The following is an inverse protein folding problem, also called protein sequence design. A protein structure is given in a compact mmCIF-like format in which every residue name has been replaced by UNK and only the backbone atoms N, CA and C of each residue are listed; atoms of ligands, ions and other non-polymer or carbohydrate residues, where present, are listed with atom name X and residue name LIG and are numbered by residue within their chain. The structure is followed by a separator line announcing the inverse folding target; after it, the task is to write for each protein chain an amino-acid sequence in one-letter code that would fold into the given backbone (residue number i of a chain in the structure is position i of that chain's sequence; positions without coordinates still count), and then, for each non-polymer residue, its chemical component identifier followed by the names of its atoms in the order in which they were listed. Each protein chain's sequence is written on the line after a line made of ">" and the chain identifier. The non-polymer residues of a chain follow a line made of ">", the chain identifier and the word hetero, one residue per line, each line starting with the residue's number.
data_IF_052062941674
#
_entry.id   IF_052062941674
#
_cell.length_a   1.000
_cell.length_b   1.000
_cell.length_c   1.000
_cell.angle_alpha   90.00
_cell.angle_beta   90.00
_cell.angle_gamma   90.00
#
_symmetry.space_group_name_H-M   'P 1'
#
loop_
_entity.id
_entity.type
_entity.pdbx_description
1 polymer ?
#
# COMPACT_ATOMS: atom_id res chain seq x y z
N UNK A 1 -100.63 -39.32 -25.78
CA UNK A 1 -100.84 -37.82 -24.31
C UNK A 1 -99.05 -37.28 -24.72
N UNK A 2 -98.97 -36.06 -25.30
CA UNK A 2 -99.26 -34.99 -24.83
C UNK A 2 -97.91 -33.83 -24.75
N UNK A 3 -97.28 -33.39 -25.68
CA UNK A 3 -97.53 -31.39 -25.63
C UNK A 3 -96.80 -30.84 -24.19
N UNK A 4 -95.65 -30.25 -24.21
CA UNK A 4 -95.82 -28.87 -25.27
C UNK A 4 -94.61 -28.06 -24.82
N UNK A 5 -93.94 -27.79 -25.53
CA UNK A 5 -93.10 -26.48 -25.58
C UNK A 5 -92.36 -25.62 -24.31
N UNK A 6 -90.96 -25.35 -24.53
CA UNK A 6 -90.29 -24.49 -23.60
C UNK A 6 -88.50 -23.78 -24.44
N UNK A 7 -89.20 -23.07 -25.62
CA UNK A 7 -88.09 -22.34 -26.11
C UNK A 7 -88.68 -21.19 -26.32
N UNK A 8 -88.05 -20.05 -26.27
CA UNK A 8 -86.78 -19.37 -26.44
C UNK A 8 -86.18 -18.71 -25.81
N UNK A 9 -84.58 -18.02 -25.50
CA UNK A 9 -84.08 -17.32 -26.24
C UNK A 9 -82.37 -17.16 -26.12
N UNK A 10 -81.90 -16.89 -26.97
CA UNK A 10 -80.30 -16.02 -26.93
C UNK A 10 -79.51 -16.16 -26.01
N UNK A 11 -77.95 -16.84 -26.24
CA UNK A 11 -77.41 -16.20 -27.37
C UNK A 11 -76.04 -17.43 -27.88
N UNK A 12 -76.34 -17.54 -28.71
CA UNK A 12 -75.17 -18.21 -29.45
C UNK A 12 -74.85 -17.29 -30.90
N UNK A 13 -73.32 -16.91 -30.90
CA UNK A 13 -73.05 -16.25 -32.47
C UNK A 13 -73.19 -16.95 -33.23
N UNK A 14 -74.14 -16.98 -33.99
CA UNK A 14 -73.78 -17.77 -35.07
C UNK A 14 -73.32 -16.62 -36.57
N UNK A 15 -72.44 -15.93 -35.95
CA UNK A 15 -71.34 -14.95 -36.55
C UNK A 15 -69.94 -14.69 -36.48
N UNK A 16 -69.01 -15.81 -35.89
CA UNK A 16 -67.75 -15.71 -35.04
C UNK A 16 -66.77 -16.92 -36.14
N UNK A 17 -67.63 -17.18 -37.13
CA UNK A 17 -66.46 -18.32 -37.80
C UNK A 17 -66.04 -18.42 -39.43
N UNK A 18 -65.44 -16.82 -39.88
CA UNK A 18 -64.97 -16.96 -40.79
C UNK A 18 -64.92 -17.88 -42.03
N UNK A 19 -65.70 -18.49 -42.53
CA UNK A 19 -64.98 -19.42 -43.45
C UNK A 19 -63.68 -19.74 -43.82
N UNK A 20 -62.81 -18.94 -43.86
CA UNK A 20 -61.28 -19.03 -43.81
C UNK A 20 -60.25 -19.24 -42.47
N UNK A 21 -60.97 -19.07 -41.60
CA UNK A 21 -60.55 -19.59 -39.69
C UNK A 21 -61.00 -20.93 -39.92
N UNK A 22 -62.09 -21.14 -40.04
CA UNK A 22 -62.74 -22.69 -40.13
C UNK A 22 -61.10 -23.49 -40.86
N UNK A 23 -60.90 -22.94 -41.91
CA UNK A 23 -60.24 -23.88 -42.91
C UNK A 23 -58.79 -23.24 -42.33
N UNK A 24 -58.08 -22.69 -41.81
CA UNK A 24 -57.20 -22.42 -41.30
C UNK A 24 -56.79 -23.53 -39.78
N UNK A 25 -57.79 -23.73 -39.44
CA UNK A 25 -58.10 -24.55 -38.49
C UNK A 25 -58.06 -25.47 -38.18
N UNK A 26 -59.19 -25.95 -39.59
CA UNK A 26 -59.21 -27.74 -40.42
C UNK A 26 -57.14 -27.86 -40.85
N UNK A 27 -57.00 -27.25 -41.52
CA UNK A 27 -55.23 -27.53 -42.16
C UNK A 27 -54.77 -28.00 -40.77
N UNK A 28 -54.60 -26.81 -39.55
CA UNK A 28 -53.64 -26.97 -38.51
C UNK A 28 -54.01 -28.23 -37.54
N UNK A 29 -55.42 -28.83 -37.69
CA UNK A 29 -55.64 -29.81 -37.14
C UNK A 29 -55.21 -31.28 -37.49
N UNK A 30 -55.55 -30.79 -39.43
CA UNK A 30 -54.86 -32.19 -40.27
C UNK A 30 -52.98 -32.29 -40.04
N UNK A 31 -52.75 -31.15 -39.56
CA UNK A 31 -50.77 -31.25 -39.40
C UNK A 31 -50.22 -31.72 -38.35
N UNK A 32 -51.22 -31.47 -37.14
CA UNK A 32 -51.43 -32.38 -36.08
C UNK A 32 -51.53 -33.55 -36.05
N UNK A 33 -52.89 -34.20 -37.18
CA UNK A 33 -52.40 -35.60 -36.79
C UNK A 33 -51.50 -36.22 -37.14
N UNK A 34 -50.57 -35.26 -38.40
CA UNK A 34 -49.34 -36.04 -39.29
C UNK A 34 -48.10 -36.17 -38.31
N UNK A 35 -48.20 -34.91 -37.03
CA UNK A 35 -47.47 -34.96 -35.70
C UNK A 35 -47.70 -36.11 -35.07
N UNK A 36 -48.95 -35.89 -34.88
CA UNK A 36 -49.41 -37.02 -33.81
C UNK A 36 -48.65 -38.68 -34.06
N UNK A 37 -49.27 -38.81 -35.51
CA UNK A 37 -48.98 -40.30 -36.11
C UNK A 37 -46.75 -40.36 -36.05
N UNK A 38 -46.68 -39.60 -36.70
CA UNK A 38 -45.17 -39.80 -36.45
C UNK A 38 -44.68 -39.75 -35.26
N UNK A 39 -45.00 -39.12 -34.05
CA UNK A 39 -44.44 -39.28 -32.66
C UNK A 39 -44.86 -40.50 -32.49
N UNK A 40 -45.85 -40.89 -33.03
CA UNK A 40 -46.38 -42.52 -32.04
C UNK A 40 -45.03 -43.18 -32.78
N UNK A 41 -45.21 -43.48 -33.84
CA UNK A 41 -44.16 -44.18 -34.75
C UNK A 41 -42.46 -44.06 -33.84
N UNK A 42 -42.32 -42.87 -33.84
CA UNK A 42 -40.69 -43.16 -32.76
C UNK A 42 -41.05 -43.24 -31.61
N UNK A 43 -42.13 -43.22 -30.83
CA UNK A 43 -42.09 -44.02 -29.25
C UNK A 43 -43.35 -45.42 -29.18
N UNK A 44 -42.72 -46.70 -30.11
CA UNK A 44 -43.35 -47.58 -29.94
C UNK A 44 -43.71 -48.11 -28.91
N UNK A 45 -42.99 -47.81 -27.24
CA UNK A 45 -43.09 -48.73 -26.14
C UNK A 45 -43.08 -47.67 -24.92
N UNK A 46 -43.09 -46.33 -24.91
CA UNK A 46 -42.49 -45.06 -24.87
C UNK A 46 -44.09 -44.18 -24.56
N UNK A 47 -44.59 -43.43 -23.33
CA UNK A 47 -45.61 -42.26 -23.66
C UNK A 47 -44.31 -41.13 -24.25
N UNK A 48 -45.12 -40.25 -25.23
CA UNK A 48 -44.06 -38.86 -26.00
C UNK A 48 -43.91 -38.22 -24.76
N UNK A 49 -42.78 -37.29 -24.57
CA UNK A 49 -42.72 -36.70 -23.66
C UNK A 49 -44.16 -35.27 -23.71
N UNK A 50 -44.44 -34.78 -22.71
CA UNK A 50 -45.24 -33.77 -22.82
C UNK A 50 -44.97 -32.37 -23.35
N UNK A 51 -45.22 -32.12 -24.85
CA UNK A 51 -44.95 -30.73 -25.04
C UNK A 51 -45.83 -29.74 -25.65
N UNK A 52 -45.91 -28.55 -25.32
CA UNK A 52 -46.68 -27.41 -25.65
C UNK A 52 -47.60 -27.84 -26.88
N UNK A 53 -48.77 -27.27 -27.67
CA UNK A 53 -49.02 -27.07 -28.72
C UNK A 53 -49.42 -26.04 -29.21
N UNK A 54 -48.51 -25.22 -29.62
CA UNK A 54 -48.12 -24.26 -30.27
C UNK A 54 -47.71 -24.34 -31.85
N UNK A 55 -48.10 -23.23 -32.72
CA UNK A 55 -48.23 -22.88 -33.70
C UNK A 55 -46.46 -22.69 -34.32
N UNK A 56 -45.96 -22.59 -33.40
CA UNK A 56 -44.26 -22.41 -33.72
C UNK A 56 -44.12 -23.83 -33.31
N UNK A 57 -44.34 -24.37 -32.36
CA UNK A 57 -44.01 -25.48 -32.16
C UNK A 57 -44.29 -26.72 -33.45
N UNK A 58 -45.78 -27.01 -33.60
CA UNK A 58 -46.01 -26.97 -34.76
C UNK A 58 -45.36 -27.11 -35.80
N UNK A 59 -44.80 -26.26 -36.54
CA UNK A 59 -43.97 -25.64 -37.49
C UNK A 59 -42.48 -26.50 -37.10
N UNK A 60 -42.04 -26.18 -36.08
CA UNK A 60 -40.43 -27.33 -35.82
C UNK A 60 -40.63 -27.95 -35.91
N UNK A 61 -42.05 -29.03 -35.66
CA UNK A 61 -42.14 -30.46 -35.63
C UNK A 61 -42.16 -30.94 -37.57
N UNK A 62 -42.88 -30.78 -38.48
CA UNK A 62 -43.19 -30.60 -39.32
C UNK A 62 -42.00 -30.20 -40.04
N UNK A 63 -40.82 -29.36 -39.86
CA UNK A 63 -39.35 -29.20 -40.41
C UNK A 63 -38.70 -30.16 -40.40
N UNK A 64 -38.61 -31.01 -38.88
CA UNK A 64 -37.84 -31.93 -38.23
C UNK A 64 -38.40 -33.60 -38.95
N UNK A 65 -39.41 -33.64 -39.26
CA UNK A 65 -40.17 -34.59 -40.38
C UNK A 65 -39.56 -34.77 -41.47
N UNK A 66 -40.15 -33.46 -42.11
CA UNK A 66 -39.60 -32.92 -43.43
C UNK A 66 -38.30 -33.36 -44.03
N UNK A 67 -37.24 -32.81 -42.56
CA UNK A 67 -35.47 -33.16 -42.48
C UNK A 67 -35.24 -35.04 -42.02
N UNK A 68 -36.47 -35.26 -41.30
CA UNK A 68 -35.72 -36.67 -41.01
C UNK A 68 -36.23 -37.98 -42.35
N UNK A 69 -37.69 -37.30 -43.04
CA UNK A 69 -37.60 -37.95 -44.43
C UNK A 69 -36.57 -37.97 -45.66
N UNK A 70 -36.13 -36.44 -45.42
CA UNK A 70 -34.63 -35.70 -46.80
C UNK A 70 -33.70 -37.47 -45.99
N UNK A 71 -33.25 -37.25 -44.76
CA UNK A 71 -32.60 -38.09 -44.37
C UNK A 71 -32.59 -39.73 -44.44
N UNK A 72 -33.86 -40.03 -43.84
CA UNK A 72 -34.09 -41.55 -44.92
C UNK A 72 -33.92 -41.71 -46.29
N UNK A 73 -34.30 -41.03 -46.62
CA UNK A 73 -34.06 -40.89 -48.35
C UNK A 73 -32.98 -41.01 -49.00
N UNK A 74 -32.20 -39.98 -48.37
CA UNK A 74 -30.55 -40.07 -48.49
C UNK A 74 -29.75 -41.44 -47.93
N UNK A 75 -29.79 -41.90 -46.91
CA UNK A 75 -29.77 -43.27 -46.60
C UNK A 75 -30.29 -44.16 -47.58
N UNK A 76 -31.33 -44.57 -47.75
CA UNK A 76 -32.02 -44.99 -48.63
C UNK A 76 -31.24 -45.07 -49.93
N UNK A 77 -31.00 -43.84 -50.24
CA UNK A 77 -30.31 -44.01 -52.13
C UNK A 77 -28.67 -44.39 -51.80
N UNK A 78 -27.98 -44.36 -50.55
CA UNK A 78 -26.85 -44.83 -50.44
C UNK A 78 -26.66 -46.36 -50.30
N UNK A 79 -27.79 -46.57 -49.29
CA UNK A 79 -27.86 -48.12 -49.18
C UNK A 79 -28.04 -49.00 -50.92
N UNK A 80 -28.70 -48.21 -51.74
CA UNK A 80 -29.16 -48.67 -53.46
C UNK A 80 -27.84 -48.72 -54.03
N UNK A 81 -27.01 -47.61 -53.50
CA UNK A 81 -25.50 -47.35 -54.61
C UNK A 81 -24.75 -48.40 -54.10
N UNK A 82 -24.65 -48.32 -52.80
CA UNK A 82 -23.75 -49.76 -51.97
C UNK A 82 -23.96 -51.36 -52.82
N UNK A 83 -25.60 -51.48 -52.40
CA UNK A 83 -25.77 -52.90 -52.86
C UNK A 83 -25.78 -53.20 -54.60
N UNK A 84 -26.25 -52.18 -55.35
CA UNK A 84 -26.12 -52.08 -56.80
C UNK A 84 -24.06 -52.01 -57.15
N UNK A 85 -23.35 -51.39 -56.28
CA UNK A 85 -21.99 -51.42 -56.54
C UNK A 85 -21.42 -52.64 -55.86
N UNK A 86 -21.91 -53.56 -54.60
CA UNK A 86 -22.14 -54.83 -54.43
C UNK A 86 -22.59 -56.16 -55.61
N UNK A 87 -23.18 -55.58 -56.36
CA UNK A 87 -24.49 -56.51 -56.99
C UNK A 87 -23.19 -56.24 -58.65
N UNK A 88 -22.03 -55.08 -59.06
CA UNK A 88 -21.27 -54.84 -59.96
C UNK A 88 -20.12 -55.89 -59.97
N UNK A 89 -19.59 -55.48 -58.58
CA UNK A 89 -18.32 -56.30 -57.85
C UNK A 89 -18.59 -57.78 -57.67
N UNK A 90 -19.97 -58.07 -57.64
CA UNK A 90 -19.99 -59.67 -57.39
C UNK A 90 -19.30 -60.33 -58.58
N UNK A 91 -18.40 -61.20 -58.96
CA UNK A 91 -17.96 -61.41 -60.30
C UNK A 91 -18.95 -61.84 -60.61
N UNK A 92 -19.10 -61.45 -62.09
CA UNK A 92 -20.06 -62.17 -63.17
C UNK A 92 -19.19 -63.87 -62.55
N UNK A 93 -19.98 -64.91 -62.75
CA UNK A 93 -19.80 -65.75 -62.59
C UNK A 93 -19.26 -66.78 -63.92
N UNK A 94 -18.69 -66.14 -64.72
CA UNK A 94 -17.86 -66.66 -65.68
C UNK A 94 -16.25 -66.65 -66.14
N UNK A 95 -15.80 -66.37 -64.92
CA UNK A 95 -14.34 -66.55 -64.85
C UNK A 95 -13.81 -67.63 -63.77
N UNK A 96 -13.97 -69.25 -64.54
CA UNK A 96 -13.56 -70.22 -63.88
C UNK A 96 -11.66 -70.25 -64.22
N UNK A 97 -11.33 -70.71 -63.17
CA UNK A 97 -9.58 -70.56 -63.16
C UNK A 97 -8.95 -69.50 -63.28
N UNK A 98 -8.41 -69.43 -61.71
CA UNK A 98 -7.25 -69.85 -61.29
C UNK A 98 -6.73 -69.49 -59.66
N UNK A 99 -6.37 -70.11 -59.08
CA UNK A 99 -5.72 -70.24 -57.73
C UNK A 99 -6.63 -69.38 -56.58
N UNK A 100 -7.09 -70.54 -55.65
CA UNK A 100 -7.34 -69.95 -54.41
C UNK A 100 -8.44 -68.69 -53.63
N UNK A 101 -9.27 -69.01 -52.98
CA UNK A 101 -10.15 -67.83 -52.68
C UNK A 101 -9.32 -66.85 -52.43
N UNK A 102 -9.28 -65.29 -53.19
CA UNK A 102 -8.91 -64.04 -53.03
C UNK A 102 -8.93 -63.71 -51.78
N UNK A 103 -8.32 -64.12 -50.78
CA UNK A 103 -8.48 -63.77 -49.27
C UNK A 103 -8.89 -62.37 -49.19
N UNK A 104 -9.84 -61.47 -48.27
CA UNK A 104 -10.19 -60.14 -48.47
C UNK A 104 -9.30 -59.61 -47.78
N UNK A 105 -8.19 -60.02 -47.51
CA UNK A 105 -6.31 -59.43 -46.88
C UNK A 105 -5.61 -59.25 -48.29
N UNK A 106 -5.99 -59.67 -49.55
CA UNK A 106 -5.34 -59.35 -50.92
C UNK A 106 -6.75 -58.80 -51.12
N UNK A 107 -7.25 -58.26 -51.21
CA UNK A 107 -8.27 -57.51 -52.22
C UNK A 107 -8.28 -56.52 -51.24
N UNK A 108 -8.16 -56.30 -49.92
CA UNK A 108 -7.88 -55.33 -49.34
C UNK A 108 -6.35 -54.28 -49.75
N UNK A 109 -5.57 -55.22 -49.76
CA UNK A 109 -3.68 -54.60 -50.30
C UNK A 109 -4.60 -54.06 -51.63
N UNK A 110 -4.73 -54.63 -52.45
CA UNK A 110 -4.99 -54.45 -53.41
C UNK A 110 -5.88 -52.82 -53.76
N UNK A 111 -6.47 -52.87 -53.25
CA UNK A 111 -7.47 -51.58 -53.30
C UNK A 111 -6.68 -50.60 -52.50
N UNK A 112 -5.84 -50.65 -51.21
CA UNK A 112 -4.96 -49.72 -50.13
C UNK A 112 -3.60 -49.20 -51.18
N UNK A 113 -2.99 -49.71 -52.38
CA UNK A 113 -2.48 -49.77 -53.63
C UNK A 113 -2.89 -48.81 -54.55
N UNK A 114 -4.19 -49.31 -55.13
CA UNK A 114 -5.13 -48.51 -55.94
C UNK A 114 -4.97 -46.94 -55.13
N UNK A 115 -5.47 -46.95 -53.89
CA UNK A 115 -5.55 -45.81 -53.38
C UNK A 115 -4.74 -44.95 -53.66
N UNK A 116 -3.12 -45.51 -52.60
CA UNK A 116 -2.16 -45.19 -53.36
C UNK A 116 -1.55 -44.09 -54.39
N UNK A 117 -2.07 -45.03 -55.35
CA UNK A 117 -1.12 -44.45 -56.73
C UNK A 117 -2.53 -43.31 -57.17
N UNK A 118 -3.62 -43.20 -56.74
CA UNK A 118 -4.74 -42.52 -57.27
C UNK A 118 -4.86 -40.93 -56.19
N UNK A 119 -3.62 -41.35 -54.67
CA UNK A 119 -4.05 -40.09 -54.18
C UNK A 119 -2.90 -38.96 -54.66
N UNK A 120 -3.71 -37.62 -54.83
CA UNK A 120 -2.79 -36.51 -55.04
C UNK A 120 -1.57 -36.50 -54.20
N UNK A 121 -0.56 -35.69 -54.77
CA UNK A 121 0.41 -35.00 -54.07
C UNK A 121 0.33 -34.61 -52.74
N UNK A 122 -0.78 -33.85 -53.12
CA UNK A 122 -0.75 -32.85 -51.56
C UNK A 122 -1.56 -33.94 -50.20
N UNK A 123 -2.13 -35.12 -50.88
CA UNK A 123 -2.74 -36.37 -50.44
C UNK A 123 -1.83 -36.95 -49.32
N UNK A 124 -0.87 -37.22 -50.39
CA UNK A 124 0.57 -38.18 -49.91
C UNK A 124 1.10 -37.31 -48.59
N UNK A 125 1.60 -36.20 -48.99
CA UNK A 125 2.39 -35.37 -47.97
C UNK A 125 1.51 -34.39 -46.73
N UNK A 126 0.39 -35.28 -47.07
CA UNK A 126 -0.56 -34.51 -45.90
C UNK A 126 -0.65 -35.71 -45.02
N UNK A 127 -0.58 -37.11 -45.50
CA UNK A 127 -0.35 -38.82 -45.07
C UNK A 127 0.65 -38.74 -44.32
N UNK A 128 1.49 -38.35 -45.13
CA UNK A 128 3.20 -38.82 -44.42
C UNK A 128 3.70 -37.71 -42.97
N UNK A 129 3.08 -36.38 -43.38
CA UNK A 129 2.93 -35.84 -42.05
C UNK A 129 2.03 -35.59 -41.14
N UNK A 130 1.07 -36.45 -41.06
CA UNK A 130 0.11 -37.21 -39.72
C UNK A 130 0.73 -38.15 -39.76
N UNK A 131 1.66 -39.46 -40.42
CA UNK A 131 1.79 -40.87 -39.83
C UNK A 131 3.09 -40.11 -38.85
N UNK A 132 4.48 -39.34 -39.70
CA UNK A 132 5.58 -38.62 -38.92
C UNK A 132 4.59 -38.07 -37.08
N UNK A 133 3.71 -37.09 -37.32
CA UNK A 133 2.84 -36.73 -36.19
C UNK A 133 2.98 -37.93 -35.11
N UNK A 134 1.86 -38.73 -35.32
CA UNK A 134 1.31 -39.70 -35.01
C UNK A 134 2.53 -40.81 -34.24
N UNK A 135 3.32 -40.99 -35.00
CA UNK A 135 5.05 -41.45 -33.95
C UNK A 135 5.32 -40.79 -33.20
N UNK A 136 5.78 -39.46 -33.64
CA UNK A 136 6.22 -38.26 -32.53
C UNK A 136 5.10 -37.95 -31.36
N UNK A 137 3.97 -38.09 -31.63
CA UNK A 137 2.65 -38.34 -30.50
C UNK A 137 2.76 -39.33 -29.82
N UNK A 138 3.42 -40.62 -30.18
CA UNK A 138 2.84 -42.20 -29.96
C UNK A 138 1.21 -42.20 -29.91
N UNK A 139 0.48 -41.83 -30.77
CA UNK A 139 -0.62 -41.97 -31.18
C UNK A 139 -1.24 -43.05 -31.69
N UNK A 140 -1.94 -44.06 -31.82
CA UNK A 140 -1.91 -44.98 -32.82
C UNK A 140 -3.37 -45.02 -33.56
N UNK A 141 -4.32 -44.10 -33.49
CA UNK A 141 -4.83 -43.77 -34.73
C UNK A 141 -4.89 -42.71 -34.71
N UNK A 142 -4.60 -41.93 -35.65
CA UNK A 142 -4.40 -40.12 -36.01
C UNK A 142 -4.97 -40.21 -36.71
N UNK A 143 -6.40 -39.18 -35.82
CA UNK A 143 -7.35 -38.72 -35.85
C UNK A 143 -7.14 -36.71 -36.20
N UNK A 144 -6.98 -36.39 -37.56
CA UNK A 144 -6.95 -34.77 -37.08
C UNK A 144 -7.03 -34.10 -36.13
N UNK A 145 -8.14 -34.20 -35.56
CA UNK A 145 -8.54 -33.06 -34.43
C UNK A 145 -7.45 -33.97 -32.89
N UNK A 146 -7.63 -35.07 -32.68
CA UNK A 146 -5.95 -35.23 -31.17
C UNK A 146 -4.88 -34.89 -31.87
N UNK A 147 -4.58 -35.02 -33.06
CA UNK A 147 -3.15 -34.46 -33.52
C UNK A 147 -3.41 -32.52 -33.11
N UNK A 148 -3.98 -32.38 -33.81
CA UNK A 148 -4.11 -30.62 -33.33
C UNK A 148 -4.51 -30.08 -32.25
N UNK A 149 -5.09 -31.39 -31.19
CA UNK A 149 -4.86 -30.94 -29.28
C UNK A 149 -3.42 -30.92 -29.18
N UNK A 150 -2.83 -32.38 -29.16
CA UNK A 150 -1.57 -32.37 -29.27
C UNK A 150 -0.48 -31.37 -29.88
N UNK A 151 -0.86 -30.86 -31.00
CA UNK A 151 -0.11 -29.32 -30.86
C UNK A 151 -0.29 -28.43 -29.82
N UNK A 152 -1.36 -28.32 -29.96
CA UNK A 152 -1.50 -27.19 -28.94
C UNK A 152 -1.16 -27.43 -27.46
N UNK A 153 -1.12 -28.36 -27.21
CA UNK A 153 -0.66 -29.14 -25.88
C UNK A 153 0.46 -28.71 -25.62
N UNK A 154 1.55 -29.23 -26.39
CA UNK A 154 3.10 -29.18 -26.95
C UNK A 154 3.43 -27.67 -27.01
N UNK A 155 2.50 -26.83 -27.38
CA UNK A 155 2.49 -25.50 -28.08
C UNK A 155 2.43 -24.48 -26.30
N UNK A 156 1.32 -25.00 -26.09
CA UNK A 156 1.40 -24.22 -24.70
C UNK A 156 2.05 -24.62 -23.65
N UNK A 157 2.81 -26.07 -23.21
CA UNK A 157 4.13 -25.98 -22.70
C UNK A 157 5.23 -25.37 -23.34
N UNK A 158 5.37 -25.49 -24.43
CA UNK A 158 6.84 -24.29 -25.16
C UNK A 158 6.59 -23.48 -24.43
N UNK A 159 5.75 -22.99 -24.72
CA UNK A 159 5.55 -21.26 -24.10
C UNK A 159 5.63 -20.63 -22.48
N UNK A 160 4.63 -22.13 -21.31
CA UNK A 160 5.06 -21.89 -20.33
C UNK A 160 6.69 -22.17 -19.71
N UNK A 161 7.72 -23.24 -20.58
CA UNK A 161 8.76 -22.89 -20.30
C UNK A 161 9.71 -21.79 -20.81
N UNK A 162 9.46 -21.26 -21.65
CA UNK A 162 10.04 -20.39 -21.80
C UNK A 162 9.84 -18.92 -20.88
N UNK A 163 8.65 -18.77 -20.70
CA UNK A 163 7.96 -17.92 -19.31
C UNK A 163 8.56 -18.32 -18.10
N UNK A 164 8.43 -19.46 -17.99
CA UNK A 164 9.26 -19.94 -16.60
C UNK A 164 10.90 -19.52 -16.81
N UNK A 165 11.78 -19.64 -17.72
CA UNK A 165 12.98 -19.44 -18.16
C UNK A 165 13.15 -18.32 -17.96
N UNK A 166 12.39 -17.53 -18.46
CA UNK A 166 12.84 -15.66 -18.46
C UNK A 166 12.42 -15.12 -17.22
N UNK A 167 11.55 -15.31 -16.29
CA UNK A 167 11.17 -15.34 -15.07
C UNK A 167 12.16 -15.42 -13.99
N UNK A 168 12.70 -16.41 -14.44
CA UNK A 168 14.33 -17.46 -13.79
C UNK A 168 14.94 -16.63 -14.10
N UNK A 169 15.61 -16.20 -15.02
CA UNK A 169 16.80 -15.13 -15.52
C UNK A 169 16.49 -14.02 -14.79
N UNK A 170 15.19 -13.13 -14.66
CA UNK A 170 15.16 -12.23 -14.79
C UNK A 170 15.27 -11.82 -12.60
N UNK A 171 14.58 -13.08 -11.61
CA UNK A 171 15.11 -13.52 -10.55
C UNK A 171 16.42 -13.74 -10.48
N UNK A 172 17.62 -14.49 -11.14
CA UNK A 172 18.80 -14.75 -11.25
C UNK A 172 19.75 -13.45 -11.30
N UNK A 173 19.06 -12.19 -12.17
CA UNK A 173 19.68 -10.94 -12.50
C UNK A 173 19.31 -10.11 -10.87
N UNK A 174 18.38 -9.75 -10.31
CA UNK A 174 18.13 -9.42 -9.28
C UNK A 174 18.67 -9.90 -8.21
N UNK A 175 18.74 -11.26 -7.73
CA UNK A 175 19.51 -11.78 -6.42
C UNK A 175 21.38 -11.74 -6.92
N UNK A 176 21.71 -11.37 -8.42
CA UNK A 176 22.61 -10.77 -8.28
C UNK A 176 23.26 -10.28 -7.97
N UNK A 177 22.66 -8.98 -8.68
CA UNK A 177 22.38 -7.48 -8.21
C UNK A 177 22.15 -7.17 -6.68
N UNK A 178 21.29 -8.08 -5.75
CA UNK A 178 21.34 -7.97 -4.63
C UNK A 178 23.00 -9.23 -4.18
N UNK A 179 23.48 -9.37 -4.31
CA UNK A 179 25.14 -10.08 -3.94
C UNK A 179 25.83 -8.80 -4.27
N UNK A 180 25.54 -8.72 -5.29
CA UNK A 180 26.77 -7.04 -5.36
C UNK A 180 26.32 -5.72 -4.90
N UNK A 181 25.26 -5.53 -4.24
CA UNK A 181 24.71 -4.85 -3.98
C UNK A 181 25.42 -4.54 -2.18
N UNK A 182 25.50 -5.81 -1.58
CA UNK A 182 25.51 -6.53 -0.53
C UNK A 182 26.80 -6.40 0.16
N UNK A 183 27.77 -6.81 -1.27
CA UNK A 183 28.97 -6.97 -0.87
C UNK A 183 29.88 -5.86 -1.02
N UNK A 184 29.14 -4.68 -1.62
CA UNK A 184 29.58 -3.10 -1.72
C UNK A 184 29.74 -2.25 -0.34
N UNK A 185 27.92 -3.08 0.22
CA UNK A 185 28.09 -2.27 1.66
C UNK A 185 28.87 -3.14 2.70
N UNK A 186 28.97 -4.29 2.55
CA UNK A 186 30.03 -4.83 3.51
C UNK A 186 31.41 -4.53 3.43
N UNK A 187 31.52 -4.31 2.42
CA UNK A 187 33.41 -3.77 1.85
C UNK A 187 33.17 -2.15 2.35
N UNK A 188 32.15 -1.09 1.64
CA UNK A 188 32.27 -0.22 2.69
C UNK A 188 32.04 -0.12 4.15
N UNK A 189 31.50 -0.86 5.19
CA UNK A 189 31.52 -0.99 6.72
C UNK A 189 32.74 -1.65 6.86
N UNK A 190 33.34 -2.67 6.61
CA UNK A 190 34.97 -3.11 6.58
C UNK A 190 36.01 -1.77 6.22
N UNK A 191 35.69 -0.90 5.06
CA UNK A 191 36.39 0.10 5.40
C UNK A 191 36.58 1.31 5.85
N UNK A 192 35.02 1.72 6.44
CA UNK A 192 34.67 2.65 7.53
C UNK A 192 35.11 2.15 8.89
N UNK A 193 35.45 0.99 9.46
CA UNK A 193 36.11 0.04 10.54
C UNK A 193 37.22 0.71 10.48
N UNK A 194 38.02 0.01 9.23
CA UNK A 194 39.13 0.20 9.52
C UNK A 194 40.03 1.60 10.06
N UNK A 195 39.15 2.77 8.92
CA UNK A 195 39.88 3.90 9.07
C UNK A 195 39.13 4.31 10.54
N UNK A 196 38.06 3.98 10.88
CA UNK A 196 37.89 4.26 12.30
C UNK A 196 38.87 3.68 13.58
N UNK A 197 39.22 2.33 13.54
CA UNK A 197 39.98 1.83 14.26
C UNK A 197 41.72 2.63 13.82
N UNK A 198 42.42 2.99 12.63
CA UNK A 198 43.53 3.99 12.75
C UNK A 198 43.41 5.03 12.96
N UNK A 199 42.01 5.84 13.10
CA UNK A 199 42.24 6.97 13.75
C UNK A 199 41.82 6.77 15.07
N UNK A 200 40.96 6.31 15.57
CA UNK A 200 41.21 6.20 17.37
C UNK A 200 42.17 5.64 17.80
N UNK A 201 43.20 4.27 16.72
CA UNK A 201 44.64 4.33 17.45
C UNK A 201 45.70 5.33 17.35
N UNK A 202 45.65 6.24 16.54
CA UNK A 202 46.28 7.03 16.69
C UNK A 202 46.30 8.55 17.70
N UNK A 203 44.64 8.50 17.75
CA UNK A 203 44.34 9.28 18.92
C UNK A 203 44.50 8.76 20.50
N UNK A 204 44.40 7.58 20.53
CA UNK A 204 44.70 7.03 21.66
C UNK A 204 45.83 7.19 22.31
N UNK A 205 47.07 6.93 21.34
CA UNK A 205 48.48 7.38 21.10
C UNK A 205 49.04 8.86 21.74
N UNK A 206 47.92 9.66 21.06
CA UNK A 206 48.16 11.30 21.31
C UNK A 206 47.73 11.43 22.97
N UNK A 207 46.70 11.05 23.36
CA UNK A 207 45.90 10.84 24.22
C UNK A 207 47.25 10.19 25.29
N UNK A 208 47.67 9.29 25.32
CA UNK A 208 48.69 8.56 26.34
C UNK A 208 49.94 9.24 26.72
N UNK A 209 50.44 10.17 24.99
CA UNK A 209 51.20 11.01 25.26
C UNK A 209 50.67 11.83 26.06
N UNK A 210 49.91 12.50 26.02
CA UNK A 210 49.27 14.03 27.20
C UNK A 210 49.32 13.41 28.40
N UNK A 211 48.52 12.18 28.87
CA UNK A 211 48.62 11.87 29.93
C UNK A 211 49.50 11.55 30.73
N UNK A 212 50.85 10.81 30.01
CA UNK A 212 52.47 10.92 30.48
C UNK A 212 52.39 12.29 30.75
N UNK A 213 52.13 13.27 29.73
CA UNK A 213 52.91 14.59 30.16
C UNK A 213 52.52 15.12 31.09
N UNK A 214 51.63 15.21 31.31
CA UNK A 214 50.44 15.82 32.08
C UNK A 214 50.85 14.99 34.00
N UNK A 215 50.80 13.75 33.42
CA UNK A 215 51.04 12.59 35.14
C UNK A 215 52.96 13.28 35.19
N UNK A 216 53.89 13.78 34.02
CA UNK A 216 54.76 13.71 34.97
C UNK A 216 54.63 15.68 35.64
N UNK A 217 54.11 16.50 35.20
CA UNK A 217 54.09 17.52 35.82
C UNK A 217 53.62 17.07 37.07
N UNK A 218 52.33 16.27 37.29
CA UNK A 218 51.89 16.20 39.09
C UNK A 218 52.62 16.57 39.83
N UNK A 219 54.01 16.02 39.52
CA UNK A 219 54.90 16.03 41.07
C UNK A 219 55.21 17.53 41.51
N UNK A 220 55.37 18.47 40.28
CA UNK A 220 55.79 20.21 40.14
C UNK A 220 54.41 20.77 40.78
N UNK A 221 53.35 20.54 40.49
CA UNK A 221 51.85 21.20 41.05
C UNK A 221 52.31 20.87 42.35
N UNK A 222 52.11 19.49 42.57
CA UNK A 222 52.31 18.71 44.09
C UNK A 222 53.30 19.73 44.85
N UNK A 223 54.72 19.55 43.83
CA UNK A 223 55.73 20.42 45.18
C UNK A 223 54.73 22.41 45.17
N UNK A 224 54.55 22.79 44.09
CA UNK A 224 54.21 24.07 43.97
C UNK A 224 53.10 24.39 45.34
N UNK A 225 52.41 23.36 44.96
CA UNK A 225 51.25 23.82 46.27
C UNK A 225 51.68 23.04 47.86
N UNK A 226 52.26 22.23 47.73
CA UNK A 226 53.17 22.12 49.13
C UNK A 226 54.15 23.10 49.42
N UNK A 227 54.76 24.17 48.43
CA UNK A 227 55.27 25.29 49.10
C UNK A 227 54.12 26.36 49.28
N UNK A 228 53.78 26.62 48.59
CA UNK A 228 52.49 27.58 48.96
C UNK A 228 51.24 27.24 50.18
N UNK A 229 50.94 25.94 50.49
CA UNK A 229 50.67 25.34 51.62
C UNK A 229 51.49 25.93 53.27
N UNK A 230 52.93 25.55 52.58
CA UNK A 230 54.11 26.25 53.55
C UNK A 230 53.76 27.59 53.92
N UNK A 231 53.84 28.54 52.58
CA UNK A 231 54.04 29.93 52.92
C UNK A 231 52.47 30.38 53.13
N UNK A 232 51.24 29.61 53.41
CA UNK A 232 50.19 30.01 53.98
C UNK A 232 49.77 29.40 55.03
N UNK A 233 50.81 28.54 55.58
CA UNK A 233 50.45 27.72 57.07
C UNK A 233 50.63 29.01 58.15
N UNK A 234 51.29 30.05 57.92
CA UNK A 234 51.33 31.04 58.69
C UNK A 234 50.29 31.89 58.60
N UNK A 235 49.11 32.17 57.68
CA UNK A 235 47.97 32.30 57.49
C UNK A 235 46.99 31.77 57.30
N UNK A 236 46.93 30.32 58.20
CA UNK A 236 45.40 29.91 58.37
C UNK A 236 44.45 30.48 59.05
N UNK A 237 43.64 31.58 58.08
CA UNK A 237 42.66 32.25 58.94
C UNK A 237 41.64 31.26 58.53
N UNK A 238 40.98 31.25 60.07
CA UNK A 238 39.61 30.30 60.31
C UNK A 238 38.61 31.51 59.95
N UNK A 239 37.50 30.49 59.24
CA UNK A 239 36.02 31.46 58.56
C UNK A 239 35.38 32.06 60.40
N UNK A 240 35.93 31.64 61.54
CA UNK A 240 36.03 32.13 63.01
C UNK A 240 36.33 33.38 62.96
N UNK A 241 37.68 33.65 62.80
CA UNK A 241 38.60 34.50 63.05
C UNK A 241 37.95 36.34 61.88
N UNK A 242 37.48 35.35 61.05
CA UNK A 242 37.13 36.33 59.84
C UNK A 242 35.48 37.06 60.61
N UNK A 243 34.86 36.57 61.21
CA UNK A 243 33.10 36.61 61.96
C UNK A 243 33.70 36.93 63.18
N UNK A 244 35.08 37.03 64.02
CA UNK A 244 35.35 37.79 65.18
C UNK A 244 35.62 39.50 64.91
N UNK A 245 36.85 39.31 63.64
CA UNK A 245 36.89 40.58 63.13
C UNK A 245 35.78 41.47 62.82
N UNK A 246 34.65 41.07 62.04
CA UNK A 246 33.80 41.38 61.41
C UNK A 246 32.94 41.98 62.37
N UNK A 247 32.80 41.25 63.79
CA UNK A 247 31.93 41.65 64.84
C UNK A 247 32.75 42.79 65.42
N UNK A 248 34.27 42.72 65.80
CA UNK A 248 34.63 44.11 66.31
C UNK A 248 34.94 45.26 65.58
N UNK A 249 34.83 45.21 64.09
CA UNK A 249 34.50 46.32 62.70
C UNK A 249 33.16 46.72 63.57
N UNK A 250 31.87 46.49 63.50
CA UNK A 250 30.48 46.44 63.33
C UNK A 250 30.45 47.48 64.72
N UNK A 251 30.75 46.72 65.77
CA UNK A 251 31.21 47.39 67.18
C UNK A 251 31.87 49.41 67.24
N UNK A 252 32.31 49.10 66.35
CA UNK A 252 33.52 50.07 66.19
C UNK A 252 32.56 51.45 65.25
N UNK A 253 31.95 50.63 64.34
CA UNK A 253 30.74 51.70 63.29
C UNK A 253 29.99 52.33 64.24
N UNK A 254 28.86 50.91 65.19
CA UNK A 254 28.14 52.08 65.99
C UNK A 254 29.05 53.04 66.82
N UNK A 255 30.05 52.99 67.63
CA UNK A 255 31.28 53.54 68.06
C UNK A 255 31.05 54.95 67.52
N UNK A 256 31.04 54.96 66.45
CA UNK A 256 31.70 55.85 65.12
C UNK A 256 30.42 56.72 65.11
N UNK A 257 29.06 55.90 65.16
CA UNK A 257 27.70 57.08 65.27
C UNK A 257 27.59 57.87 66.17
N UNK A 258 27.69 57.26 67.72
CA UNK A 258 27.21 57.30 68.82
C UNK A 258 28.27 58.82 68.93
N UNK A 259 29.99 58.63 68.73
CA UNK A 259 30.51 60.05 68.46
C UNK A 259 30.02 61.16 67.56
N UNK A 260 29.82 60.61 66.58
CA UNK A 260 28.95 61.49 65.13
C UNK A 260 28.01 62.26 66.05
N UNK A 261 27.17 61.60 66.49
CA UNK A 261 25.72 62.07 66.91
C UNK A 261 26.40 63.26 68.51
N UNK A 262 26.92 62.88 69.02
CA UNK A 262 27.34 63.54 70.23
C UNK A 262 28.54 65.19 69.96
N UNK A 263 29.21 64.86 68.40
CA UNK A 263 29.90 66.11 67.75
C UNK A 263 28.96 66.88 66.99
N UNK A 264 27.61 66.36 66.80
CA UNK A 264 26.74 66.75 65.99
C UNK A 264 26.01 68.03 66.31
N UNK A 265 25.86 68.03 67.88
CA UNK A 265 25.82 69.18 68.66
C UNK A 265 25.90 70.69 68.86
N UNK A 266 27.34 70.18 68.72
CA UNK A 266 28.52 71.25 68.30
C UNK A 266 28.98 71.82 67.08
N UNK A 267 28.42 71.18 65.95
CA UNK A 267 28.12 71.62 64.49
C UNK A 267 27.85 72.97 64.69
N UNK A 268 28.86 73.92 64.22
CA UNK A 268 28.61 75.48 63.91
C UNK A 268 29.48 76.18 64.98
N UNK A 269 30.03 75.55 66.01
CA UNK A 269 31.17 76.10 66.49
C UNK A 269 32.58 76.46 66.06
N UNK A 270 33.31 76.97 66.03
CA UNK A 270 34.51 76.70 64.89
C UNK A 270 35.35 75.88 65.90
N UNK A 271 36.53 75.04 65.72
CA UNK A 271 37.38 74.28 66.45
C UNK A 271 38.17 75.03 67.17
N UNK A 272 38.49 75.97 67.57
CA UNK A 272 39.13 76.66 68.59
C UNK A 272 38.22 77.02 69.40
N UNK A 273 38.32 76.60 70.95
CA UNK A 273 37.37 77.43 71.92
C UNK A 273 37.39 78.66 72.23
N UNK A 274 38.61 79.44 71.89
CA UNK A 274 38.64 80.85 72.29
C UNK A 274 37.68 81.58 70.80
N UNK A 275 38.45 81.29 69.90
CA UNK A 275 37.39 81.70 68.52
C UNK A 275 36.21 81.78 68.79
N UNK A 276 35.13 80.35 69.61
CA UNK A 276 34.08 80.12 69.80
C UNK A 276 33.28 81.21 70.64
N UNK A 277 33.88 81.06 72.02
CA UNK A 277 33.75 82.19 72.70
C UNK A 277 34.03 83.90 72.34
N UNK A 278 34.76 84.01 71.25
CA UNK A 278 34.78 85.55 71.14
C UNK A 278 33.44 85.53 70.60
N UNK A 279 33.09 85.04 69.25
CA UNK A 279 31.28 84.96 68.42
C UNK A 279 30.35 84.76 69.48
N UNK A 280 30.58 84.36 70.41
CA UNK A 280 29.34 83.92 71.56
C UNK A 280 29.40 85.50 72.09
N UNK A 281 30.72 86.06 72.19
CA UNK A 281 30.13 87.40 72.89
C UNK A 281 29.90 88.51 72.32
N UNK A 282 30.55 88.46 70.72
CA UNK A 282 30.00 89.09 69.84
C UNK A 282 28.49 88.90 69.90
N UNK A 283 27.71 87.79 70.11
CA UNK A 283 26.39 88.19 69.99
C UNK A 283 24.99 88.26 71.13
N UNK A 284 26.49 88.53 72.10
CA UNK A 284 25.82 88.59 73.47
C UNK A 284 25.45 90.11 73.45
N UNK A 285 26.67 91.29 73.03
CA UNK A 285 26.69 92.36 72.78
C UNK A 285 25.90 93.11 72.00
N UNK A 286 25.75 92.26 70.93
CA UNK A 286 24.78 92.61 69.96
C UNK A 286 22.84 92.67 70.25
N UNK A 287 22.63 91.07 71.06
CA UNK A 287 22.18 91.00 72.25
C UNK A 287 21.52 92.33 73.01
N UNK A 288 22.54 92.81 73.36
CA UNK A 288 22.27 93.75 74.76
C UNK A 288 22.23 95.01 73.67
N UNK A 289 22.37 95.37 72.71
CA UNK A 289 22.73 96.29 71.56
C UNK A 289 21.19 96.44 71.44
N UNK A 290 20.66 95.88 70.97
CA UNK A 290 18.80 95.50 70.58
C UNK A 290 18.21 95.81 71.49
N UNK A 291 18.41 95.23 72.51
CA UNK A 291 17.93 95.32 74.19
C UNK A 291 17.96 96.58 74.77
N UNK A 292 18.96 97.48 74.71
CA UNK A 292 19.03 98.73 74.76
C UNK A 292 18.03 100.19 74.28
N UNK A 293 18.43 99.55 72.97
CA UNK A 293 17.95 100.22 71.44
C UNK A 293 16.00 99.75 72.08
N UNK A 294 15.40 98.70 72.21
CA UNK A 294 14.26 98.80 72.87
C UNK A 294 14.03 99.01 73.66
N UNK A 295 14.81 99.11 75.09
CA UNK A 295 14.29 100.14 76.17
C UNK A 295 14.79 101.26 76.07
N UNK A 296 15.30 101.83 75.09
CA UNK A 296 15.44 103.39 74.57
C UNK A 296 14.55 104.08 73.84
N UNK A 297 13.27 103.23 73.29
CA UNK A 297 12.52 103.38 72.12
C UNK A 297 10.94 103.46 73.20
N UNK A 298 11.30 102.65 74.32
CA UNK A 298 10.13 102.17 75.02
C UNK A 298 10.18 103.30 75.92
N UNK A 299 11.48 104.15 76.43
CA UNK A 299 11.85 105.44 77.32
C UNK A 299 11.19 106.49 76.15
N UNK A 300 11.57 106.48 75.21
CA UNK A 300 10.82 107.84 74.08
C UNK A 300 9.49 107.38 74.06
N UNK A 301 8.74 106.56 74.35
CA UNK A 301 7.28 106.20 74.03
C UNK A 301 6.50 106.87 75.26
N UNK A 302 7.61 106.62 76.87
CA UNK A 302 6.59 106.98 77.73
C UNK A 302 6.68 108.34 78.31
N UNK A 303 8.03 109.11 77.62
CA UNK A 303 7.88 110.66 77.75
C UNK A 303 6.90 111.57 77.04
N UNK A 304 6.49 110.46 75.44
CA UNK A 304 5.72 111.09 74.87
C UNK A 304 4.16 111.26 75.60
N UNK A 305 3.81 110.40 76.32
CA UNK A 305 2.78 110.16 76.88
C UNK A 305 2.31 110.77 78.63
N UNK A 306 3.34 111.18 78.64
CA UNK A 306 3.57 112.03 80.27
C UNK A 306 3.33 113.57 80.30
N UNK A 307 2.22 114.28 80.46
CA UNK A 307 1.86 115.41 80.36
C UNK A 307 2.32 116.23 81.55
N UNK A 308 3.83 116.98 80.55
CA UNK A 308 4.44 118.19 80.80
C UNK A 308 3.64 119.16 81.95
N UNK A 309 2.88 119.00 83.06
CA UNK A 309 2.80 120.48 83.60
C UNK A 309 3.37 121.95 83.29
N UNK A 310 2.65 122.42 82.26
CA UNK A 310 3.50 124.06 82.59
C UNK A 310 3.02 124.54 83.84
N UNK A 311 4.04 125.80 84.48
CA UNK A 311 3.86 126.32 84.90
C UNK A 311 4.36 127.84 84.62
#
# INVERSE_FOLDING_TARGET
>A
MAHLRGRPEADAPDSMFSPSIARIAATEARDWSVVDSWVALQFPSRQPPPFERNADTLKALLDLIAFNDKTSEEARLFARVDRDFFSQMSPSADLEDTEGPATVAAIKNAILDIVQQELPKEGRVALHSMSSMAVSARVSLPEPECLAAVILDIQSAIFETEQMTSRTEALHRHIHSEIVHTNYVLSMIQHGVHNLRELFGKRNVELQRIVQSMTAQVPEFERRNASLKSSTASLVFTVHDILQEEQGYLALVENRKDLEKRISVFRGLPSDPDLARTELNAYRRELQRMTSRRDAAFQGLVERETPVKRR
#
